data_IF_283516037691
#
_entry.id   IF_283516037691
#
_cell.length_a   1.000
_cell.length_b   1.000
_cell.length_c   1.000
_cell.angle_alpha   90.00
_cell.angle_beta   90.00
_cell.angle_gamma   90.00
#
_symmetry.space_group_name_H-M   'P 1'
#
loop_
_entity.id
_entity.type
_entity.pdbx_description
1 polymer ?
#
# COMPACT_ATOMS: atom_id res chain seq x y z
N UNK A 1 19.46 16.57 -16.42
CA UNK A 1 19.29 17.87 -15.50
C UNK A 1 17.88 17.61 -14.97
N UNK A 2 17.32 16.79 -15.08
CA UNK A 2 15.61 16.76 -14.57
C UNK A 2 15.84 16.00 -13.64
N UNK A 3 16.84 15.02 -13.07
CA UNK A 3 16.50 14.20 -11.96
C UNK A 3 17.18 15.00 -10.82
N UNK A 4 18.30 15.57 -11.03
CA UNK A 4 18.95 16.23 -10.02
C UNK A 4 18.25 17.48 -9.89
N UNK A 5 17.76 17.99 -10.84
CA UNK A 5 16.62 19.30 -9.93
C UNK A 5 15.29 19.06 -9.26
N UNK A 6 14.57 17.70 -9.50
CA UNK A 6 13.93 17.04 -8.70
C UNK A 6 14.70 17.05 -7.23
N UNK A 7 15.61 15.82 -7.37
CA UNK A 7 16.40 16.22 -5.93
C UNK A 7 16.23 17.22 -5.18
N UNK A 8 17.06 18.55 -5.70
CA UNK A 8 17.30 19.58 -5.31
C UNK A 8 15.56 20.62 -5.36
N UNK A 9 14.43 20.22 -5.72
CA UNK A 9 13.36 20.54 -5.19
C UNK A 9 12.77 20.17 -4.28
N UNK A 10 12.91 18.17 -3.77
CA UNK A 10 13.00 17.96 -2.88
C UNK A 10 13.44 18.07 -1.42
N UNK A 11 14.63 18.37 -1.53
CA UNK A 11 15.23 18.63 -0.50
C UNK A 11 15.33 20.27 -0.25
N UNK A 12 14.52 21.21 -0.65
CA UNK A 12 13.87 22.82 -0.44
C UNK A 12 12.65 22.46 0.04
N UNK A 13 11.80 21.52 0.22
CA UNK A 13 10.15 21.36 0.41
C UNK A 13 9.67 21.98 -0.55
N UNK A 14 10.38 22.29 -2.09
CA UNK A 14 9.53 22.98 -3.07
C UNK A 14 8.99 21.31 -4.18
N UNK A 15 9.28 20.43 -3.94
CA UNK A 15 8.41 19.53 -4.93
C UNK A 15 7.40 18.88 -4.41
N UNK A 16 6.07 18.90 -5.50
CA UNK A 16 4.84 18.41 -4.65
C UNK A 16 4.63 17.44 -6.02
N UNK A 17 3.92 16.28 -5.56
CA UNK A 17 3.27 15.35 -6.38
C UNK A 17 2.04 15.91 -6.97
N UNK A 18 1.89 15.49 -8.49
CA UNK A 18 0.71 16.37 -8.87
C UNK A 18 -0.35 15.29 -8.59
N UNK A 19 -1.88 15.90 -8.42
CA UNK A 19 -3.39 15.84 -8.12
C UNK A 19 -3.00 14.14 -9.52
N UNK A 20 -3.49 12.96 -8.99
CA UNK A 20 -3.28 12.13 -9.76
C UNK A 20 -4.77 11.81 -10.59
N UNK A 21 -4.52 11.27 -12.19
CA UNK A 21 -5.82 11.17 -12.97
C UNK A 21 -6.44 9.97 -12.62
N UNK A 22 -7.92 9.94 -12.50
CA UNK A 22 -8.98 8.66 -12.48
C UNK A 22 -8.83 7.67 -13.48
N UNK A 23 -8.81 6.24 -13.90
CA UNK A 23 -9.42 5.55 -14.68
C UNK A 23 -9.93 4.40 -14.29
N UNK A 24 -10.59 4.08 -14.97
CA UNK A 24 -12.10 3.01 -14.50
C UNK A 24 -11.25 1.61 -14.96
N UNK A 25 -11.34 0.01 -14.27
CA UNK A 25 -10.66 -0.78 -14.56
C UNK A 25 -11.71 -2.17 -14.34
N UNK A 26 -12.03 -2.56 -15.35
CA UNK A 26 -13.32 -3.62 -15.22
C UNK A 26 -12.84 -5.00 -14.12
N UNK A 27 -13.96 -5.03 -13.58
CA UNK A 27 -13.91 -6.04 -12.73
C UNK A 27 -14.55 -7.44 -13.56
N UNK A 28 -14.15 -8.74 -12.80
CA UNK A 28 -14.68 -10.06 -13.18
C UNK A 28 -15.84 -9.96 -13.10
N UNK A 29 -16.43 -9.13 -12.48
CA UNK A 29 -18.22 -9.19 -11.95
C UNK A 29 -18.68 -8.25 -12.80
N UNK A 30 -18.47 -7.35 -13.50
CA UNK A 30 -18.75 -6.18 -14.75
C UNK A 30 -18.73 -5.04 -13.94
N UNK A 31 -18.35 -4.93 -12.49
CA UNK A 31 -18.33 -3.65 -12.12
C UNK A 31 -17.08 -3.19 -12.33
N UNK A 32 -16.62 -1.23 -11.84
CA UNK A 32 -15.60 -0.91 -12.10
C UNK A 32 -14.96 -0.92 -10.89
N UNK A 33 -13.38 -0.45 -11.13
CA UNK A 33 -12.51 -0.44 -9.67
C UNK A 33 -12.07 0.73 -10.18
N UNK A 34 -11.97 2.16 -9.60
CA UNK A 34 -11.41 3.30 -9.40
C UNK A 34 -9.62 3.04 -9.58
N UNK A 35 -8.77 3.79 -9.86
CA UNK A 35 -7.31 3.58 -9.94
C UNK A 35 -7.01 5.02 -10.17
N UNK A 36 -6.00 5.20 -9.33
CA UNK A 36 -5.08 6.91 -9.31
C UNK A 36 -3.96 6.62 -10.09
N UNK A 37 -3.70 7.16 -11.20
CA UNK A 37 -2.61 7.49 -12.00
C UNK A 37 -1.94 8.37 -12.31
N UNK A 38 -0.89 8.83 -11.46
CA UNK A 38 -0.07 9.86 -11.01
C UNK A 38 0.82 9.78 -12.35
N UNK A 39 1.15 11.16 -12.58
CA UNK A 39 2.29 11.44 -13.60
C UNK A 39 3.72 10.47 -13.78
N UNK A 40 4.03 10.62 -14.99
CA UNK A 40 4.77 9.70 -15.05
C UNK A 40 6.40 10.07 -14.46
N UNK A 41 6.50 11.27 -13.89
CA UNK A 41 7.70 11.77 -13.04
C UNK A 41 7.56 11.08 -11.47
N UNK A 42 6.14 11.56 -11.16
CA UNK A 42 5.61 11.00 -9.95
C UNK A 42 5.69 9.74 -9.67
N UNK A 43 5.21 9.06 -10.43
CA UNK A 43 5.32 7.48 -10.14
C UNK A 43 6.85 7.09 -10.08
N UNK A 44 7.69 7.84 -10.76
CA UNK A 44 8.96 7.19 -10.55
C UNK A 44 9.64 7.25 -9.09
N UNK A 45 9.36 8.85 -8.72
CA UNK A 45 9.41 9.09 -7.27
C UNK A 45 8.75 8.23 -6.06
N UNK A 46 7.10 8.33 -6.46
CA UNK A 46 6.55 7.02 -5.73
C UNK A 46 6.85 5.73 -5.74
N UNK A 47 7.22 5.23 -6.61
CA UNK A 47 8.07 3.75 -7.12
C UNK A 47 9.11 3.89 -6.44
N UNK A 48 10.14 4.47 -6.11
CA UNK A 48 11.61 4.80 -4.98
C UNK A 48 11.06 4.78 -4.07
N UNK A 49 10.49 5.46 -3.65
CA UNK A 49 9.64 5.83 -2.07
C UNK A 49 9.47 4.48 -1.29
N UNK A 50 8.47 3.62 -2.41
CA UNK A 50 7.90 2.37 -1.75
C UNK A 50 9.01 1.12 -2.07
N UNK A 51 9.79 1.31 -2.35
CA UNK A 51 11.26 0.51 -2.54
C UNK A 51 11.91 0.54 -1.54
N UNK A 52 12.40 1.99 -1.18
CA UNK A 52 12.87 2.49 0.38
C UNK A 52 12.20 2.36 1.43
N UNK A 53 10.68 2.27 1.60
CA UNK A 53 10.02 2.09 2.62
C UNK A 53 10.22 0.66 2.85
N UNK A 54 9.97 -0.46 2.01
CA UNK A 54 9.86 -1.95 1.92
C UNK A 54 11.27 -2.28 2.78
N UNK A 55 12.86 -1.64 1.84
CA UNK A 55 14.28 -1.88 2.72
C UNK A 55 14.08 -0.95 3.86
N UNK A 56 13.89 -0.39 4.64
CA UNK A 56 14.09 0.43 5.55
C UNK A 56 13.01 -0.29 6.71
N UNK A 57 11.68 -0.31 6.42
CA UNK A 57 11.33 -0.75 7.05
C UNK A 57 10.65 -2.24 7.71
N UNK A 58 11.48 -3.02 7.48
CA UNK A 58 11.19 -4.42 7.48
C UNK A 58 10.35 -5.10 8.84
N UNK A 59 10.81 -4.56 10.04
CA UNK A 59 9.81 -4.92 10.81
C UNK A 59 8.20 -4.05 11.29
N UNK A 60 7.64 -3.48 10.55
CA UNK A 60 6.75 -2.64 10.04
C UNK A 60 5.72 -4.48 9.28
N UNK A 61 6.57 -5.46 8.66
CA UNK A 61 5.92 -6.22 7.93
C UNK A 61 5.89 -7.26 8.90
N UNK A 62 4.52 -7.69 8.88
CA UNK A 62 4.10 -9.05 9.96
C UNK A 62 4.80 -10.31 8.98
N UNK A 63 4.98 -11.33 9.50
CA UNK A 63 5.47 -12.63 8.76
C UNK A 63 4.88 -13.01 8.08
N UNK A 64 3.30 -13.04 8.31
CA UNK A 64 2.04 -13.65 7.98
C UNK A 64 2.23 -12.79 6.46
N UNK A 65 2.03 -11.82 6.63
CA UNK A 65 1.71 -11.05 5.30
C UNK A 65 2.56 -11.42 4.13
N UNK A 66 1.94 -11.83 2.80
CA UNK A 66 2.62 -12.05 1.82
C UNK A 66 2.13 -11.41 0.40
N UNK A 67 1.59 -10.02 0.93
CA UNK A 67 1.01 -9.23 -0.53
C UNK A 67 1.98 -8.47 -0.57
N UNK A 68 2.56 -7.85 -1.83
CA UNK A 68 3.51 -6.96 -2.73
C UNK A 68 4.43 -6.65 -2.01
N UNK A 69 5.22 -8.19 -1.58
CA UNK A 69 6.35 -8.61 -1.43
C UNK A 69 7.42 -9.07 -2.65
N UNK A 70 8.18 -8.60 -2.73
CA UNK A 70 9.06 -9.29 -4.09
C UNK A 70 9.17 -10.58 -4.18
N UNK A 71 8.82 -11.47 -4.97
CA UNK A 71 8.99 -12.83 -5.47
C UNK A 71 8.33 -13.46 -4.69
N UNK A 72 6.93 -13.19 -3.81
CA UNK A 72 5.63 -13.84 -2.98
C UNK A 72 4.46 -13.16 -4.29
N UNK A 73 4.55 -14.67 -5.53
CA UNK A 73 2.75 -14.13 -5.65
C UNK A 73 2.12 -15.20 -4.85
N UNK A 74 0.70 -14.95 -5.24
CA UNK A 74 -0.36 -15.81 -5.09
C UNK A 74 -0.51 -17.35 -5.36
N UNK A 75 0.51 -17.99 -6.60
CA UNK A 75 0.73 -19.24 -6.69
C UNK A 75 1.45 -19.89 -5.55
N UNK A 76 2.28 -19.61 -4.77
CA UNK A 76 3.16 -19.60 -3.75
C UNK A 76 2.25 -19.95 -2.27
N UNK A 77 1.00 -18.51 -1.89
CA UNK A 77 0.46 -18.58 -1.24
C UNK A 77 -0.31 -19.37 -0.93
N UNK A 78 -1.24 -20.03 -2.17
CA UNK A 78 -2.17 -21.16 -2.43
C UNK A 78 -1.28 -22.75 -2.65
N UNK A 79 0.26 -22.49 -3.16
CA UNK A 79 1.02 -23.82 -2.56
C UNK A 79 1.41 -23.77 -0.82
N UNK A 80 1.36 -23.31 -0.51
CA UNK A 80 1.76 -23.16 1.20
C UNK A 80 0.93 -23.55 2.26
N UNK A 81 -0.67 -22.71 1.68
CA UNK A 81 -1.64 -23.27 2.23
C UNK A 81 -2.16 -24.45 1.92
N UNK A 82 -2.10 -25.17 0.61
CA UNK A 82 -2.41 -26.35 0.06
C UNK A 82 -1.58 -27.48 0.87
N UNK A 83 -0.57 -27.24 0.81
CA UNK A 83 0.63 -28.30 1.90
C UNK A 83 0.20 -28.23 2.93
N UNK A 84 -0.36 -27.22 4.12
CA UNK A 84 -0.45 -27.39 5.30
C UNK A 84 -1.98 -28.47 5.96
N UNK A 85 -2.78 -28.29 4.85
CA UNK A 85 -3.81 -28.59 4.59
C UNK A 85 -3.91 -30.16 4.30
N UNK A 86 -3.04 -30.54 3.68
CA UNK A 86 -2.55 -31.87 3.60
C UNK A 86 -1.61 -32.91 4.41
N UNK A 87 -0.44 -31.93 5.35
CA UNK A 87 -0.20 -32.67 6.29
C UNK A 87 -1.38 -32.07 7.52
N UNK A 88 -2.57 -31.75 7.64
CA UNK A 88 -3.16 -32.19 8.98
C UNK A 88 -4.26 -33.79 9.25
N UNK A 89 -3.55 -34.25 7.18
CA UNK A 89 -4.42 -35.56 7.63
C UNK A 89 -5.73 -35.84 7.78
N UNK A 90 -6.02 -37.19 7.75
CA UNK A 90 -7.42 -37.47 7.68
C UNK A 90 -8.46 -37.07 8.76
N UNK A 91 -7.91 -36.20 9.57
CA UNK A 91 -8.62 -35.30 10.85
C UNK A 91 -9.48 -34.55 10.63
N UNK A 92 -9.38 -33.95 9.39
CA UNK A 92 -10.24 -32.69 8.89
C UNK A 92 -9.66 -31.29 9.17
N UNK A 93 -9.87 -30.26 8.22
CA UNK A 93 -9.52 -28.99 8.46
C UNK A 93 -10.29 -28.13 8.09
N UNK A 94 -10.02 -27.80 9.12
CA UNK A 94 -11.46 -25.85 9.06
C UNK A 94 -10.78 -24.47 8.76
N UNK A 95 -11.12 -24.36 7.28
CA UNK A 95 -10.81 -23.08 6.35
C UNK A 95 -11.60 -22.08 6.71
N UNK A 96 -10.92 -20.74 7.36
CA UNK A 96 -11.92 -19.44 7.17
C UNK A 96 -10.88 -18.53 5.85
N UNK A 97 -11.70 -17.93 5.04
CA UNK A 97 -11.32 -16.93 4.15
C UNK A 97 -12.29 -15.33 4.39
N UNK A 98 -11.34 -14.21 4.48
CA UNK A 98 -12.44 -13.06 4.77
C UNK A 98 -11.70 -12.56 3.90
N UNK A 99 -12.35 -11.23 3.63
CA UNK A 99 -11.89 -10.13 2.66
C UNK A 99 -12.20 -8.90 2.82
N UNK A 100 -11.79 -7.79 3.02
CA UNK A 100 -11.74 -6.14 4.03
C UNK A 100 -12.48 -6.15 2.47
N UNK A 101 -13.64 -5.41 2.89
CA UNK A 101 -14.32 -4.45 2.08
C UNK A 101 -14.21 -3.22 1.94
N UNK A 102 -13.80 -2.55 0.59
CA UNK A 102 -12.93 -1.48 0.80
C UNK A 102 -12.17 -1.04 0.95
N UNK A 103 -10.75 -1.68 1.60
CA UNK A 103 -10.26 -1.04 2.89
C UNK A 103 -9.55 -0.30 1.92
N UNK A 104 -8.89 -0.07 0.19
CA UNK A 104 -7.74 1.23 -0.08
C UNK A 104 -8.77 2.20 0.11
N UNK A 105 -10.25 2.29 0.14
CA UNK A 105 -11.00 3.73 0.05
C UNK A 105 -11.44 4.37 1.72
N UNK A 106 -10.90 3.14 2.54
CA UNK A 106 -11.54 3.54 3.61
C UNK A 106 -10.77 3.78 4.91
N UNK A 107 -9.28 3.71 4.55
CA UNK A 107 -8.45 3.66 5.80
C UNK A 107 -8.65 5.23 6.10
N UNK A 108 -8.40 5.83 7.39
CA UNK A 108 -8.52 7.13 7.65
C UNK A 108 -7.20 7.88 7.81
N UNK A 109 -7.39 9.29 7.40
CA UNK A 109 -5.90 9.57 7.13
C UNK A 109 -4.34 9.51 8.47
N UNK A 110 -5.36 9.75 9.52
CA UNK A 110 -4.70 9.45 10.70
C UNK A 110 -3.62 7.97 10.66
N UNK A 111 -3.92 6.96 10.22
CA UNK A 111 -2.98 6.19 10.15
C UNK A 111 -2.08 5.92 9.26
N UNK A 112 -2.19 6.59 8.36
CA UNK A 112 -1.23 6.84 7.02
C UNK A 112 -0.19 7.86 7.67
N UNK A 113 -0.73 8.66 8.88
CA UNK A 113 0.16 9.79 9.09
C UNK A 113 1.07 9.05 10.34
N UNK A 114 0.06 7.94 11.49
CA UNK A 114 1.02 7.50 11.91
C UNK A 114 2.04 6.24 11.69
N UNK A 115 1.74 5.71 10.48
CA UNK A 115 2.82 4.58 9.50
C UNK A 115 4.47 5.56 9.15
N UNK A 116 4.05 6.77 8.79
CA UNK A 116 5.12 7.87 8.81
C UNK A 116 5.91 8.44 9.72
N UNK A 117 4.88 8.73 10.98
CA UNK A 117 5.57 9.28 12.40
C UNK A 117 6.75 7.85 12.53
N UNK A 118 5.97 6.27 12.26
CA UNK A 118 7.19 5.68 12.93
C UNK A 118 8.70 5.56 11.65
N UNK A 119 8.30 5.55 10.75
CA UNK A 119 9.64 5.92 9.67
C UNK A 119 10.48 7.16 10.57
N UNK A 120 10.22 8.28 10.54
CA UNK A 120 10.31 9.34 11.63
C UNK A 120 11.50 9.14 12.81
N UNK A 121 10.30 8.62 13.82
CA UNK A 121 11.34 7.71 14.71
C UNK A 121 12.27 7.76 14.87
N UNK A 122 12.62 6.32 13.34
CA UNK A 122 13.52 5.57 13.33
C UNK A 122 14.71 5.99 12.69
N UNK A 123 14.21 7.21 10.98
CA UNK A 123 15.42 7.20 10.37
C UNK A 123 15.50 8.98 10.87
N UNK A 124 14.57 9.88 11.55
CA UNK A 124 14.74 10.98 11.40
C UNK A 124 13.63 12.25 10.51
N UNK A 125 13.75 13.28 10.54
CA UNK A 125 12.66 13.56 9.57
C UNK A 125 13.07 14.05 8.21
N UNK A 126 12.31 13.68 7.15
CA UNK A 126 12.61 13.56 5.61
C UNK A 126 11.99 14.07 4.49
N UNK A 127 12.51 15.19 3.91
CA UNK A 127 11.67 15.27 2.82
C UNK A 127 10.84 14.74 2.43
N UNK A 128 11.26 13.35 1.85
CA UNK A 128 10.50 12.75 1.17
C UNK A 128 9.42 11.81 1.93
N UNK A 129 9.44 12.15 3.21
CA UNK A 129 8.10 12.12 4.05
C UNK A 129 7.20 12.65 3.97
N UNK A 130 7.88 14.23 4.13
CA UNK A 130 6.85 14.97 4.10
C UNK A 130 5.99 15.33 2.33
N UNK A 131 6.92 15.27 1.58
CA UNK A 131 6.04 14.71 0.22
C UNK A 131 5.03 13.71 0.09
N UNK A 132 5.34 12.55 0.91
CA UNK A 132 4.67 11.67 0.85
C UNK A 132 3.20 12.17 1.65
N UNK A 133 3.17 13.06 3.03
CA UNK A 133 2.30 13.33 3.83
C UNK A 133 1.41 14.49 3.06
N UNK A 134 1.94 15.23 2.53
CA UNK A 134 1.14 16.60 1.28
C UNK A 134 0.48 15.65 0.57
N UNK A 135 1.16 14.75 -0.49
CA UNK A 135 0.32 14.13 -1.00
C UNK A 135 -0.93 13.15 -0.83
N UNK A 136 -1.11 12.82 0.39
CA UNK A 136 -2.11 11.59 0.95
C UNK A 136 -2.97 12.36 2.10
N UNK A 137 -2.43 14.11 2.43
CA UNK A 137 -3.18 14.99 2.92
C UNK A 137 -4.15 15.13 1.78
N UNK A 138 -3.45 15.91 0.52
CA UNK A 138 -4.24 16.14 -0.98
C UNK A 138 -5.65 15.34 -1.46
N UNK A 139 -6.59 16.00 -1.40
CA UNK A 139 -7.77 15.81 -1.74
C UNK A 139 -7.89 15.63 -2.97
N UNK A 140 -7.17 16.17 -4.14
CA UNK A 140 -7.39 17.11 -5.30
C UNK A 140 -7.03 15.39 -6.28
N UNK A 141 -7.94 15.32 -7.28
CA UNK A 141 -7.73 14.33 -8.58
C UNK A 141 -8.05 15.15 -9.79
N UNK A 142 -7.86 14.24 -10.79
CA UNK A 142 -8.64 14.45 -12.00
C UNK A 142 -9.80 13.43 -12.94
N UNK A 143 -10.79 13.70 -12.77
CA UNK A 143 -11.61 13.14 -13.24
C UNK A 143 -11.44 12.58 -14.88
N UNK A 144 -12.43 11.65 -15.49
CA UNK A 144 -12.33 11.10 -16.70
C UNK A 144 -12.70 11.69 -17.77
N UNK A 145 -13.25 12.97 -16.99
CA UNK A 145 -13.38 14.47 -17.98
C UNK A 145 -12.07 15.40 -17.87
N UNK A 146 -11.67 14.73 -16.72
CA UNK A 146 -9.85 15.96 -16.93
C UNK A 146 -10.23 16.86 -16.09
N UNK A 147 -11.30 16.91 -15.26
CA UNK A 147 -11.84 17.80 -14.46
C UNK A 147 -11.28 17.64 -13.09
N UNK A 148 -11.11 18.63 -12.58
CA UNK A 148 -10.08 18.69 -11.19
C UNK A 148 -11.15 18.78 -10.03
N UNK A 149 -11.23 17.60 -9.48
CA UNK A 149 -12.08 17.41 -8.17
C UNK A 149 -11.38 16.94 -6.70
N UNK A 150 -12.13 17.23 -5.72
CA UNK A 150 -11.73 17.29 -4.55
C UNK A 150 -12.52 16.53 -3.51
N UNK A 151 -12.24 14.95 -3.32
CA UNK A 151 -12.55 14.28 -2.44
C UNK A 151 -11.18 13.22 -1.76
N UNK A 152 -12.05 13.11 -0.41
CA UNK A 152 -10.67 12.16 0.13
C UNK A 152 -10.19 11.03 -0.15
N UNK A 153 -9.53 10.13 -0.31
CA UNK A 153 -8.74 9.46 -1.40
C UNK A 153 -8.30 8.06 -0.78
N UNK A 154 -7.89 8.47 0.50
CA UNK A 154 -7.44 6.79 1.29
C UNK A 154 -6.27 6.71 0.92
N UNK A 155 -6.09 5.35 0.49
CA UNK A 155 -4.62 5.20 0.07
C UNK A 155 -4.33 5.55 -1.47
N UNK A 156 -5.36 5.84 -2.51
CA UNK A 156 -4.87 5.94 -3.56
C UNK A 156 -4.55 4.58 -4.05
N UNK A 157 -5.71 4.10 -4.77
CA UNK A 157 -5.46 2.56 -5.26
C UNK A 157 -4.43 2.84 -6.47
N UNK A 158 -3.90 2.09 -7.11
CA UNK A 158 -2.83 2.71 -8.29
C UNK A 158 -1.46 3.33 -8.20
N UNK A 159 -1.19 3.84 -6.99
CA UNK A 159 -0.12 4.54 -6.38
C UNK A 159 0.87 3.98 -5.64
N UNK A 160 2.00 3.56 -5.94
CA UNK A 160 3.33 2.34 -5.68
C UNK A 160 2.92 2.64 -4.34
N UNK A 161 3.21 3.58 -3.41
CA UNK A 161 3.31 3.87 -2.06
C UNK A 161 2.27 3.05 -1.06
N UNK A 162 1.05 2.89 -2.03
CA UNK A 162 -0.27 2.57 -1.28
C UNK A 162 0.18 0.77 -1.09
N UNK A 163 0.78 0.06 -1.74
CA UNK A 163 1.11 -1.46 -1.68
C UNK A 163 1.79 -1.38 -0.30
N UNK A 164 3.15 -0.48 0.23
CA UNK A 164 3.29 -0.43 1.48
C UNK A 164 2.46 -0.30 2.18
N UNK A 165 1.71 1.03 2.61
CA UNK A 165 0.91 1.32 3.22
C UNK A 165 -0.39 0.21 3.58
N UNK A 166 -0.62 -0.78 3.03
CA UNK A 166 -1.63 -1.65 2.93
C UNK A 166 -1.28 -2.69 3.79
N UNK A 167 -0.01 -3.22 3.24
CA UNK A 167 0.62 -4.11 4.60
C UNK A 167 0.85 -3.26 5.42
N UNK A 168 1.63 -2.40 6.35
CA UNK A 168 1.78 -1.84 7.72
C UNK A 168 0.49 -1.44 8.48
N UNK A 169 -0.49 -1.40 7.59
CA UNK A 169 -1.11 -0.86 8.11
C UNK A 169 -2.31 -1.76 9.48
N UNK A 170 -1.90 -3.19 8.47
CA UNK A 170 -2.49 -4.48 9.13
C UNK A 170 -2.01 -5.03 10.05
N UNK A 171 -0.52 -4.77 10.11
CA UNK A 171 0.28 -5.58 11.10
C UNK A 171 0.24 -5.70 12.40
N UNK A 172 -1.27 -4.91 13.24
CA UNK A 172 -1.85 -4.94 14.41
C UNK A 172 -2.61 -6.75 14.11
N UNK A 173 -3.43 -6.01 13.53
CA UNK A 173 -4.40 -7.55 12.77
C UNK A 173 -3.70 -9.07 12.53
N UNK A 174 -2.21 -8.81 11.50
CA UNK A 174 -1.63 -10.00 10.95
C UNK A 174 -1.01 -10.70 12.81
N UNK A 175 -0.39 -9.76 13.48
CA UNK A 175 0.08 -10.05 15.21
C UNK A 175 -0.96 -10.98 16.32
N UNK A 176 -2.34 -9.92 15.87
CA UNK A 176 -3.23 -10.97 16.88
C UNK A 176 -3.84 -12.02 16.12
N UNK A 177 -4.16 -12.04 14.68
CA UNK A 177 -4.68 -13.87 14.00
C UNK A 177 -3.33 -14.47 14.17
N UNK A 178 -2.48 -14.20 13.83
CA UNK A 178 -1.02 -15.10 14.04
C UNK A 178 -1.39 -15.54 15.55
N UNK A 179 -1.19 -15.39 16.21
CA UNK A 179 -1.27 -15.91 17.55
C UNK A 179 -2.67 -16.57 17.95
N UNK A 180 -3.87 -16.79 17.15
CA UNK A 180 -4.48 -17.78 17.14
C UNK A 180 -4.28 -19.26 16.82
N UNK A 181 -4.86 -20.29 17.59
CA UNK A 181 -4.65 -21.44 17.44
C UNK A 181 -4.83 -21.65 15.91
N UNK A 182 -3.60 -21.92 15.10
CA UNK A 182 -4.20 -22.29 13.17
C UNK A 182 -3.12 -21.52 12.58
N UNK A 183 -2.81 -22.20 11.40
CA UNK A 183 -2.05 -21.25 10.01
C UNK A 183 -2.58 -20.08 10.02
N UNK A 184 -2.34 -18.96 9.53
CA UNK A 184 -2.52 -17.32 9.43
C UNK A 184 -1.84 -17.19 8.21
N UNK A 185 -2.32 -16.99 7.34
CA UNK A 185 -1.82 -15.76 5.97
C UNK A 185 -2.80 -14.80 5.08
N UNK A 186 -2.10 -13.92 5.17
CA UNK A 186 -2.37 -12.64 4.27
C UNK A 186 -2.12 -12.63 3.15
N UNK A 187 -2.70 -12.34 1.92
CA UNK A 187 -2.28 -12.17 0.90
C UNK A 187 -3.01 -11.00 0.23
#
# INVERSE_FOLDING_TARGET
HTRMAMAYAMRRGKYEISPPHTAQIPKDNGEFRTVYVNEPMDRVVLGIANDLLFELMPEMLHSSCKSYQTGIGCGKVVTEVSHRMTETGNSGCLGWKSDLSKYFDSVPIRFIDEAFDKVEAKHGQSALIDVLRKYYHSDLYFDEDNRLQSKYQSLKQGCAVASWLADVLLYDLDRELSQMNGYYVRY
#
